data_IF_815100342134
#
_entry.id   IF_815100342134
#
_cell.length_a   1.000
_cell.length_b   1.000
_cell.length_c   1.000
_cell.angle_alpha   90.00
_cell.angle_beta   90.00
_cell.angle_gamma   90.00
#
_symmetry.space_group_name_H-M   'P 1'
#
loop_
_entity.id
_entity.type
_entity.pdbx_description
1 polymer ?
#
# COMPACT_ATOMS: atom_id res chain seq x y z
N UNK A 1 5.85 4.99 4.83
CA UNK A 1 6.52 3.76 4.25
C UNK A 1 4.89 3.47 4.03
N UNK A 2 3.83 3.29 4.99
CA UNK A 2 2.76 2.54 4.57
C UNK A 2 1.49 3.95 4.23
N UNK A 3 1.59 4.79 4.07
CA UNK A 3 0.53 6.29 3.12
C UNK A 3 1.45 6.07 1.85
N UNK A 4 3.01 6.11 2.05
CA UNK A 4 3.03 6.11 0.38
C UNK A 4 2.65 4.94 -0.12
N UNK A 5 2.92 3.49 -0.03
CA UNK A 5 1.98 2.63 -0.47
C UNK A 5 0.86 2.75 -0.86
N UNK A 6 0.08 2.90 0.56
CA UNK A 6 -1.61 2.79 0.30
C UNK A 6 -1.83 4.17 -0.88
N UNK A 7 -1.19 5.02 -1.31
CA UNK A 7 -1.28 6.06 -1.42
C UNK A 7 -1.13 6.20 -3.02
N UNK A 8 -0.04 5.74 -3.50
CA UNK A 8 1.18 5.73 -4.79
C UNK A 8 0.90 4.15 -5.73
N UNK A 9 0.75 2.85 -5.13
CA UNK A 9 0.68 1.54 -5.35
C UNK A 9 -0.81 1.09 -4.69
N UNK A 10 -1.70 1.87 -4.51
CA UNK A 10 -2.76 0.96 -4.10
C UNK A 10 -2.98 -0.33 -3.66
N UNK A 11 -1.90 -0.57 -2.67
CA UNK A 11 -1.86 -1.59 -1.70
C UNK A 11 -3.27 -1.95 -0.90
N UNK A 12 -3.69 -3.25 -1.21
CA UNK A 12 -4.61 -3.44 -0.23
C UNK A 12 -4.25 -5.10 0.91
N UNK A 13 -3.10 -5.00 1.05
CA UNK A 13 -2.28 -5.84 2.25
C UNK A 13 -1.20 -5.57 2.71
N UNK A 14 -0.89 -4.74 4.28
CA UNK A 14 -0.44 -4.18 4.81
C UNK A 14 0.40 -5.74 5.74
N UNK A 15 1.79 -6.05 5.63
CA UNK A 15 2.25 -6.71 6.94
C UNK A 15 3.14 -6.14 7.45
N UNK A 16 3.33 -6.47 8.71
CA UNK A 16 4.40 -5.82 10.08
C UNK A 16 4.79 -6.80 10.26
N UNK A 17 6.50 -6.45 10.83
CA UNK A 17 7.26 -7.49 11.66
C UNK A 17 6.61 -7.19 13.11
N UNK A 18 6.55 -9.07 13.47
CA UNK A 18 5.84 -9.17 14.58
C UNK A 18 6.92 -8.45 15.96
N UNK A 19 8.34 -8.70 15.68
CA UNK A 19 9.85 -8.44 16.52
C UNK A 19 9.81 -7.45 16.50
N UNK A 20 9.59 -6.64 15.73
CA UNK A 20 10.20 -5.32 15.38
C UNK A 20 9.09 -4.25 15.64
N UNK A 21 8.07 -4.45 15.31
CA UNK A 21 7.25 -3.45 15.75
C UNK A 21 6.74 -3.60 16.59
N UNK A 22 6.55 -2.50 17.95
CA UNK A 22 5.84 -2.86 19.09
C UNK A 22 4.41 -2.11 18.81
N UNK A 23 3.32 -2.42 20.17
CA UNK A 23 1.74 -2.67 19.90
C UNK A 23 1.22 -0.96 19.45
N UNK A 24 1.93 0.29 20.28
CA UNK A 24 1.39 1.37 19.49
C UNK A 24 2.03 2.07 18.13
N UNK A 25 2.88 1.46 17.91
CA UNK A 25 3.42 1.77 16.54
C UNK A 25 2.57 0.79 15.44
N UNK A 26 2.12 -0.64 15.30
CA UNK A 26 1.88 -1.17 14.72
C UNK A 26 0.56 -0.35 14.67
N UNK A 27 -0.40 -0.02 15.84
CA UNK A 27 -1.42 0.84 16.15
C UNK A 27 -1.66 1.83 14.72
N UNK A 28 -0.41 2.65 15.04
CA UNK A 28 -0.20 4.00 14.05
C UNK A 28 -0.28 3.68 12.90
N UNK A 29 0.33 2.29 12.42
CA UNK A 29 0.31 2.08 11.40
C UNK A 29 -0.54 1.92 10.32
N UNK A 30 -1.24 0.65 11.04
CA UNK A 30 -2.46 0.46 10.64
C UNK A 30 -3.46 2.09 10.50
N UNK A 31 -3.70 2.48 11.48
CA UNK A 31 -4.40 3.65 11.17
C UNK A 31 -4.08 4.22 9.69
N UNK A 32 -2.64 4.69 9.75
CA UNK A 32 -2.49 5.44 8.54
C UNK A 32 -2.63 4.83 7.13
N UNK A 33 -2.31 3.16 7.57
CA UNK A 33 -3.03 3.15 6.27
C UNK A 33 -4.46 2.59 6.01
N UNK A 34 -5.61 2.56 6.79
CA UNK A 34 -6.91 2.79 6.71
C UNK A 34 -7.32 3.70 6.30
N UNK A 35 -6.80 5.17 7.08
CA UNK A 35 -6.98 6.16 6.31
C UNK A 35 -6.76 6.69 5.24
N UNK A 36 -5.50 6.33 4.49
CA UNK A 36 -4.83 7.03 3.25
C UNK A 36 -5.63 6.39 2.19
N UNK A 37 -6.45 7.41 1.35
CA UNK A 37 -7.16 7.25 -0.18
C UNK A 37 -5.65 7.03 -1.19
N UNK A 38 -6.02 5.89 -2.22
CA UNK A 38 -5.25 5.71 -3.27
C UNK A 38 -5.09 7.40 -4.27
N UNK A 39 -4.51 7.93 -4.17
CA UNK A 39 -4.14 9.90 -4.92
C UNK A 39 -4.69 9.63 -6.18
N UNK A 40 -4.78 8.06 -7.24
CA UNK A 40 -5.28 8.63 -8.34
C UNK A 40 -4.72 8.98 -9.56
N UNK A 41 -3.54 9.74 -9.04
CA UNK A 41 -2.39 9.77 -10.21
C UNK A 41 -2.51 9.24 -11.10
N UNK A 42 -2.29 10.25 -12.44
CA UNK A 42 -2.03 9.12 -13.62
C UNK A 42 -0.94 8.48 -14.20
N UNK A 43 0.35 8.89 -13.34
CA UNK A 43 1.73 7.73 -12.96
C UNK A 43 1.20 6.54 -12.21
N UNK A 44 0.38 6.45 -11.25
CA UNK A 44 0.00 5.97 -10.40
C UNK A 44 -0.77 4.55 -11.03
N UNK A 45 -1.64 5.03 -11.32
CA UNK A 45 -2.81 4.00 -12.10
C UNK A 45 -1.71 3.47 -13.28
N UNK A 46 -0.91 3.68 -14.47
CA UNK A 46 0.08 3.74 -14.90
C UNK A 46 0.80 2.31 -14.90
N UNK A 47 1.66 2.37 -13.55
CA UNK A 47 2.19 1.27 -12.95
C UNK A 47 1.36 0.37 -12.62
N UNK A 48 0.05 0.48 -11.85
CA UNK A 48 -0.68 -0.32 -11.78
C UNK A 48 -1.32 -1.60 -12.83
N UNK A 49 -1.62 -0.52 -14.19
CA UNK A 49 -1.68 -1.43 -15.09
C UNK A 49 -0.89 -1.86 -16.14
N UNK A 50 0.36 -1.36 -15.86
CA UNK A 50 1.21 -2.60 -15.85
C UNK A 50 1.58 -4.06 -15.00
N UNK A 51 1.11 -3.76 -14.30
CA UNK A 51 2.03 -5.11 -13.19
C UNK A 51 0.12 -5.80 -13.71
N UNK A 52 -1.08 -5.53 -13.69
CA UNK A 52 -2.69 -6.14 -13.92
C UNK A 52 -1.93 -7.27 -15.80
N UNK A 53 -1.36 -6.19 -16.17
CA UNK A 53 -0.97 -6.62 -17.49
C UNK A 53 -0.05 -7.99 -17.70
N UNK A 54 0.84 -8.01 -16.61
CA UNK A 54 1.72 -8.81 -16.62
C UNK A 54 1.18 -9.75 -16.00
N UNK A 55 0.36 -10.10 -14.87
CA UNK A 55 -0.55 -10.96 -14.56
C UNK A 55 -1.34 -11.58 -15.08
N UNK A 56 -1.76 -10.64 -15.98
CA UNK A 56 -2.90 -11.52 -16.78
C UNK A 56 -2.34 -12.51 -18.33
N UNK A 57 -0.84 -12.36 -18.16
CA UNK A 57 -0.40 -12.67 -19.40
C UNK A 57 0.61 -14.26 -18.86
N UNK A 58 0.44 -14.56 -17.22
CA UNK A 58 0.17 -15.96 -16.43
C UNK A 58 -0.41 -16.13 -16.67
#
# INVERSE_FOLDING_TARGET
MAQAARKDDDVNVLSLSADLTDAATAKRIVKVFLETSFSGEERHKRRIEKIKKIEKAL
#
